data_IF_758876518343
#
_entry.id   IF_758876518343
#
_cell.length_a   1.000
_cell.length_b   1.000
_cell.length_c   1.000
_cell.angle_alpha   90.00
_cell.angle_beta   90.00
_cell.angle_gamma   90.00
#
_symmetry.space_group_name_H-M   'P 1'
#
loop_
_entity.id
_entity.type
_entity.pdbx_description
1 polymer ?
#
# COMPACT_ATOMS: atom_id res chain seq x y z
N UNK A 1 -25.30 -27.01 0.93
CA UNK A 1 -24.73 -25.83 1.00
C UNK A 1 -25.79 -24.20 0.24
N UNK A 2 -26.00 -23.37 1.05
CA UNK A 2 -27.16 -22.65 0.37
C UNK A 2 -25.87 -21.26 0.07
N UNK A 3 -27.20 -20.80 -1.55
CA UNK A 3 -26.73 -20.28 -2.84
C UNK A 3 -25.73 -18.93 -1.93
N UNK A 4 -26.15 -17.96 -1.15
CA UNK A 4 -25.96 -17.11 -0.54
C UNK A 4 -24.13 -17.84 0.02
N UNK A 5 -24.48 -19.21 1.07
CA UNK A 5 -23.08 -19.50 1.52
C UNK A 5 -21.74 -19.65 0.51
N UNK A 6 -22.29 -19.85 -1.16
CA UNK A 6 -21.21 -20.09 -1.80
C UNK A 6 -21.11 -19.02 -2.43
N UNK A 7 -22.20 -17.53 -2.70
CA UNK A 7 -21.08 -16.49 -2.97
C UNK A 7 -20.34 -15.75 -1.97
N UNK A 8 -20.52 -16.14 -0.54
CA UNK A 8 -19.95 -15.49 0.73
C UNK A 8 -18.11 -15.94 0.76
N UNK A 9 -18.43 -17.32 0.22
CA UNK A 9 -17.12 -18.29 0.08
C UNK A 9 -16.57 -17.97 -0.89
N UNK A 10 -16.67 -17.45 -2.12
CA UNK A 10 -16.63 -17.51 -3.51
C UNK A 10 -15.53 -15.74 -3.11
N UNK A 11 -16.43 -15.12 -2.47
CA UNK A 11 -15.88 -13.62 -2.36
C UNK A 11 -14.58 -13.52 -0.98
N UNK A 12 -14.49 -14.76 0.31
CA UNK A 12 -13.24 -14.61 0.93
C UNK A 12 -12.21 -15.24 -0.04
N UNK A 13 -12.12 -16.16 -0.35
CA UNK A 13 -11.29 -17.19 -1.49
C UNK A 13 -10.66 -16.03 -2.56
N UNK A 14 -11.63 -15.01 -3.40
CA UNK A 14 -11.06 -13.43 -3.85
C UNK A 14 -10.36 -12.99 -3.22
N UNK A 15 -10.57 -12.79 -2.22
CA UNK A 15 -10.16 -11.76 -1.11
C UNK A 15 -8.57 -12.57 -0.43
N UNK A 16 -8.13 -13.97 -0.29
CA UNK A 16 -6.98 -14.67 0.00
C UNK A 16 -6.25 -14.67 -1.49
N UNK A 17 -6.64 -14.56 -2.64
CA UNK A 17 -5.97 -15.04 -3.83
C UNK A 17 -5.36 -13.58 -3.72
N UNK A 18 -5.86 -12.24 -3.14
CA UNK A 18 -5.87 -11.16 -3.78
C UNK A 18 -4.65 -10.57 -2.80
N UNK A 19 -4.58 -11.26 -1.36
CA UNK A 19 -3.54 -11.14 -0.41
C UNK A 19 -2.25 -11.64 -0.70
N UNK A 20 -2.23 -12.99 -1.51
CA UNK A 20 -1.18 -13.51 -1.93
C UNK A 20 -0.29 -13.11 -2.74
N UNK A 21 -0.78 -12.67 -3.82
CA UNK A 21 -0.54 -11.47 -5.18
C UNK A 21 -0.20 -10.42 -4.72
N UNK A 22 -0.43 -10.07 -3.90
CA UNK A 22 -0.10 -8.17 -3.13
C UNK A 22 1.29 -8.79 -2.24
N UNK A 23 1.16 -9.75 -1.13
CA UNK A 23 2.58 -10.14 -0.84
C UNK A 23 3.55 -10.60 -1.69
N UNK A 24 3.15 -11.14 -3.00
CA UNK A 24 4.53 -11.69 -3.48
C UNK A 24 4.68 -10.68 -4.64
N UNK A 25 4.07 -9.67 -4.77
CA UNK A 25 4.20 -8.25 -5.67
C UNK A 25 5.38 -7.65 -4.96
N UNK A 26 4.69 -7.32 -3.47
CA UNK A 26 5.97 -6.67 -2.55
C UNK A 26 7.11 -7.20 -2.53
N UNK A 27 7.15 -8.57 -2.65
CA UNK A 27 8.41 -9.36 -2.05
C UNK A 27 9.37 -9.19 -3.21
N UNK A 28 8.61 -9.48 -4.98
CA UNK A 28 9.70 -9.20 -6.07
C UNK A 28 9.79 -7.47 -6.06
N UNK A 29 9.39 -6.49 -5.80
CA UNK A 29 9.93 -5.48 -5.38
C UNK A 29 10.95 -5.03 -5.06
N UNK A 30 10.50 -5.38 -3.48
CA UNK A 30 11.45 -5.12 -2.61
C UNK A 30 13.20 -6.23 -2.62
N UNK A 31 12.73 -7.19 -3.57
CA UNK A 31 14.15 -8.42 -3.43
C UNK A 31 14.94 -7.72 -3.70
N UNK A 32 15.54 -7.19 -4.43
CA UNK A 32 16.86 -5.91 -5.11
C UNK A 32 17.80 -5.38 -3.71
N UNK A 33 16.67 -4.53 -2.99
CA UNK A 33 16.57 -3.65 -2.01
C UNK A 33 17.46 -4.86 -0.68
N UNK A 34 16.82 -5.77 -0.72
CA UNK A 34 17.26 -6.21 0.39
C UNK A 34 18.62 -7.10 0.61
N UNK A 35 19.48 -7.01 -1.14
CA UNK A 35 21.18 -7.31 -1.03
C UNK A 35 21.81 -6.38 -0.42
N UNK A 36 21.65 -5.13 -0.85
CA UNK A 36 22.47 -3.77 -0.99
C UNK A 36 22.30 -3.01 0.39
N UNK A 37 20.87 -3.07 1.03
CA UNK A 37 20.91 -2.14 2.25
C UNK A 37 20.73 -3.25 3.70
N UNK A 38 21.70 -2.50 4.51
CA UNK A 38 21.76 -3.13 6.02
C UNK A 38 20.50 -2.80 6.53
N UNK A 39 20.26 -1.66 6.86
CA UNK A 39 19.11 -0.79 6.89
C UNK A 39 17.26 -1.29 6.47
N UNK A 40 16.81 -1.98 7.45
CA UNK A 40 14.81 -2.67 6.70
C UNK A 40 14.47 -1.57 7.17
N UNK A 41 14.56 -0.24 7.00
CA UNK A 41 13.33 0.38 8.02
C UNK A 41 12.67 1.36 6.46
N UNK A 42 13.40 1.82 5.94
CA UNK A 42 12.83 1.73 4.58
C UNK A 42 12.52 1.42 3.68
N UNK A 43 12.35 -0.14 3.58
CA UNK A 43 12.17 -1.23 2.88
C UNK A 43 10.90 -1.80 3.59
N UNK A 44 10.64 -1.53 5.09
CA UNK A 44 8.93 -1.96 5.96
C UNK A 44 8.46 -0.50 5.06
N UNK A 45 8.78 0.26 5.26
CA UNK A 45 8.00 1.46 4.68
C UNK A 45 7.29 0.94 3.19
N UNK A 46 8.32 0.80 2.07
CA UNK A 46 7.73 0.59 0.68
C UNK A 46 6.89 -0.47 0.84
N UNK A 47 7.05 -1.25 1.73
CA UNK A 47 5.99 -2.67 1.69
C UNK A 47 4.37 -2.47 1.85
N UNK A 48 4.36 -1.41 2.84
CA UNK A 48 3.55 -0.76 3.58
C UNK A 48 2.87 0.38 2.28
N UNK A 49 3.60 1.07 1.66
CA UNK A 49 2.86 1.58 0.33
C UNK A 49 2.01 0.81 -0.98
N UNK A 50 3.41 -0.49 -1.42
CA UNK A 50 2.79 -1.34 -2.22
C UNK A 50 1.54 -2.43 -1.40
N UNK A 51 1.22 -2.44 -0.38
CA UNK A 51 -0.04 -2.99 0.26
C UNK A 51 -1.16 -2.14 0.21
N UNK A 52 -1.22 -1.18 0.80
CA UNK A 52 -1.66 -0.40 0.70
C UNK A 52 -2.27 0.57 -0.77
N UNK A 53 -1.76 1.12 -1.81
CA UNK A 53 -1.56 0.95 -2.88
C UNK A 53 -2.68 0.01 -3.48
N UNK A 54 -2.12 -1.61 -3.57
CA UNK A 54 -2.64 -2.35 -4.20
C UNK A 54 -4.37 -2.87 -3.43
N UNK A 55 -4.11 -2.67 -2.37
CA UNK A 55 -5.37 -2.84 -1.31
C UNK A 55 -6.69 -1.96 -1.88
N UNK A 56 -6.07 -0.51 -1.64
CA UNK A 56 -7.53 0.69 -1.94
C UNK A 56 -7.86 0.82 -2.98
N UNK A 57 -6.30 0.51 -4.30
CA UNK A 57 -6.75 0.20 -5.76
C UNK A 57 -8.16 -0.74 -5.83
N UNK A 58 -8.16 -1.86 -5.35
CA UNK A 58 -8.84 -2.59 -5.62
C UNK A 58 -10.07 -2.27 -5.12
N UNK A 59 -10.01 -1.88 -3.87
CA UNK A 59 -11.78 -1.04 -3.52
C UNK A 59 -12.25 -0.17 -4.35
N UNK A 60 -11.52 0.34 -4.59
CA UNK A 60 -11.71 1.30 -5.92
C UNK A 60 -12.53 1.33 -7.47
N UNK A 61 -11.75 0.32 -7.60
CA UNK A 61 -12.31 -0.35 -8.71
C UNK A 61 -13.05 -1.72 -8.85
N UNK A 62 -12.55 -2.05 -8.04
CA UNK A 62 -13.44 -3.87 -7.86
C UNK A 62 -14.36 -4.00 -7.09
N UNK A 63 -14.80 -2.70 -5.84
CA UNK A 63 -15.38 -2.98 -4.89
C UNK A 63 -16.49 -3.62 -4.85
N UNK A 64 -17.67 -4.00 -6.05
CA UNK A 64 -18.52 -5.29 -5.85
C UNK A 64 -18.19 -6.50 -5.91
N UNK A 65 -16.83 -6.99 -6.22
CA UNK A 65 -16.47 -8.51 -6.36
C UNK A 65 -15.62 -8.39 -5.10
N UNK A 66 -15.88 -7.80 -4.14
CA UNK A 66 -15.10 -7.90 -2.42
C UNK A 66 -16.16 -8.30 -1.62
N UNK A 67 -15.61 -8.78 -0.43
CA UNK A 67 -16.94 -8.84 0.92
C UNK A 67 -16.92 -7.66 0.87
N UNK A 68 -16.41 -6.55 0.55
CA UNK A 68 -16.70 -4.94 1.27
C UNK A 68 -17.81 -4.69 0.77
N UNK A 69 -18.52 -5.58 -0.63
CA UNK A 69 -19.51 -4.95 -1.16
C UNK A 69 -20.49 -5.21 -0.27
N UNK A 70 -20.78 -6.22 0.16
CA UNK A 70 -22.22 -6.57 1.67
C UNK A 70 -22.08 -5.98 2.75
N UNK A 71 -20.89 -5.54 3.00
CA UNK A 71 -20.32 -4.91 4.87
C UNK A 71 -20.54 -3.70 4.92
N UNK A 72 -21.70 -3.06 5.03
CA UNK A 72 -21.66 -2.03 4.97
C UNK A 72 -20.91 -1.14 6.28
N UNK A 73 -21.42 -1.79 7.66
CA UNK A 73 -20.58 -1.37 9.03
C UNK A 73 -18.82 -1.26 8.32
N UNK A 74 -18.60 -2.23 8.27
CA UNK A 74 -17.02 -2.19 7.38
C UNK A 74 -16.29 -1.63 6.40
N UNK A 75 -17.33 -0.96 5.43
CA UNK A 75 -17.27 0.53 4.42
C UNK A 75 -17.07 1.63 5.55
N UNK A 76 -18.13 1.42 6.07
CA UNK A 76 -17.95 2.96 7.31
C UNK A 76 -16.58 2.60 8.43
N UNK A 77 -16.04 1.85 8.82
CA UNK A 77 -14.90 1.76 9.66
C UNK A 77 -13.58 2.16 8.83
N UNK A 78 -13.64 1.82 7.12
CA UNK A 78 -12.87 1.76 6.61
C UNK A 78 -12.59 3.27 6.28
N UNK A 79 -13.94 3.97 6.19
CA UNK A 79 -13.96 5.83 6.17
C UNK A 79 -13.09 6.17 6.97
N UNK A 80 -13.45 5.95 8.22
CA UNK A 80 -12.85 6.52 9.38
C UNK A 80 -11.42 6.24 9.88
N UNK A 81 -10.53 5.10 9.39
CA UNK A 81 -9.76 4.32 9.40
C UNK A 81 -8.83 4.69 8.49
N UNK A 82 -9.08 5.24 7.15
CA UNK A 82 -8.43 5.93 6.12
C UNK A 82 -7.65 7.57 6.60
N UNK A 83 -8.39 8.23 7.44
CA UNK A 83 -7.78 9.43 8.19
C UNK A 83 -6.42 9.52 8.86
N UNK A 84 -6.45 8.49 9.61
CA UNK A 84 -5.08 8.41 10.36
C UNK A 84 -4.16 7.93 9.75
N UNK A 85 -4.18 6.77 8.43
CA UNK A 85 -3.68 5.96 7.48
C UNK A 85 -3.16 7.11 6.94
N UNK A 86 -3.58 8.09 6.20
CA UNK A 86 -3.12 9.00 5.54
C UNK A 86 -2.45 10.02 5.92
N UNK A 87 -2.54 10.38 7.33
CA UNK A 87 -1.49 11.07 8.45
C UNK A 87 -0.46 10.74 8.01
N UNK A 88 -0.47 9.05 8.95
CA UNK A 88 0.56 8.10 8.84
C UNK A 88 1.74 8.15 7.40
N UNK A 89 0.97 7.59 6.25
CA UNK A 89 1.60 7.77 4.95
C UNK A 89 2.15 8.94 4.36
N UNK A 90 1.34 10.30 4.58
CA UNK A 90 2.27 11.16 4.16
C UNK A 90 3.46 11.80 5.49
N UNK A 91 3.72 11.27 6.76
CA UNK A 91 4.20 12.02 7.31
C UNK A 91 5.81 10.40 7.10
N UNK A 92 5.14 9.86 6.92
CA UNK A 92 6.61 8.55 6.52
C UNK A 92 7.18 9.00 5.41
N UNK A 93 6.16 9.45 3.86
CA UNK A 93 6.85 9.82 2.66
C UNK A 93 8.01 10.88 2.75
N UNK A 94 7.21 12.13 3.93
CA UNK A 94 8.51 13.63 3.90
C UNK A 94 9.79 12.74 4.57
N UNK A 95 9.56 11.90 5.44
CA UNK A 95 11.15 11.16 6.57
C UNK A 95 11.61 10.51 5.22
N UNK A 96 11.15 9.73 4.07
CA UNK A 96 11.33 8.84 3.05
C UNK A 96 12.54 10.66 2.74
N UNK A 97 11.77 11.07 1.92
CA UNK A 97 12.27 12.30 1.07
C UNK A 97 13.59 13.20 1.51
N UNK A 98 13.31 13.54 2.37
CA UNK A 98 14.50 14.22 3.61
C UNK A 98 15.26 13.80 4.25
N UNK A 99 15.35 12.05 4.00
CA UNK A 99 16.38 10.87 3.50
C UNK A 99 17.13 11.08 2.25
N UNK A 100 16.29 10.85 1.32
CA UNK A 100 16.62 10.98 0.13
C UNK A 100 17.21 12.10 -0.44
N UNK A 101 16.95 13.48 0.41
CA UNK A 101 17.75 14.73 0.03
C UNK A 101 19.02 14.63 0.73
N UNK A 102 18.85 13.85 1.63
CA UNK A 102 20.43 14.31 2.64
C UNK A 102 21.27 13.36 2.13
N UNK A 103 20.70 12.34 1.53
CA UNK A 103 21.41 11.28 0.69
C UNK A 103 22.37 12.05 -0.51
N UNK A 104 21.58 12.48 -1.06
CA UNK A 104 22.12 13.08 -3.02
C UNK A 104 23.68 14.17 -2.47
N UNK A 105 23.41 14.80 -1.09
CA UNK A 105 23.92 15.57 -0.62
C UNK A 105 25.44 15.47 -0.32
N UNK A 106 25.80 14.10 -0.66
CA UNK A 106 27.33 13.45 -0.28
C UNK A 106 27.76 13.06 1.56
N UNK A 107 26.63 13.44 2.18
CA UNK A 107 26.94 13.35 3.93
C UNK A 107 27.33 11.75 3.86
N UNK A 108 28.27 11.92 4.76
CA UNK A 108 29.46 10.61 5.06
C UNK A 108 28.25 9.48 6.22
N UNK A 109 27.50 9.85 6.47
CA UNK A 109 26.87 8.77 7.48
C UNK A 109 26.14 7.80 6.36
N UNK A 110 26.42 7.35 5.22
CA UNK A 110 25.47 6.92 4.35
C UNK A 110 26.39 5.05 4.62
N UNK A 111 27.25 5.36 4.78
CA UNK A 111 27.92 3.58 4.40
C UNK A 111 27.40 2.88 5.72
N UNK A 112 26.82 2.87 6.56
CA UNK A 112 26.31 3.32 8.00
C UNK A 112 24.52 1.87 7.59
N UNK A 113 24.03 2.49 6.22
CA UNK A 113 22.72 1.86 5.61
C UNK A 113 23.10 1.22 4.66
N UNK A 114 24.41 0.84 4.12
CA UNK A 114 24.92 -0.18 2.86
C UNK A 114 25.33 -1.05 3.51
N UNK A 115 25.11 -2.49 3.27
CA UNK A 115 26.40 -3.91 3.63
C UNK A 115 27.64 -3.34 3.13
N UNK A 116 28.27 -3.64 3.90
CA UNK A 116 29.47 -3.99 3.91
C UNK A 116 30.34 -4.75 2.26
N UNK A 117 31.23 -3.98 1.79
CA UNK A 117 31.95 -4.25 0.26
C UNK A 117 31.29 -4.09 -1.30
N UNK A 118 29.67 -3.39 -0.90
CA UNK A 118 28.84 -3.08 -1.91
C UNK A 118 29.98 -1.77 -2.42
N UNK A 119 29.73 -1.39 -4.15
CA UNK A 119 31.08 -0.44 -4.60
C UNK A 119 29.94 0.55 -4.91
N UNK A 120 30.48 1.98 -4.82
CA UNK A 120 29.41 3.09 -5.07
C UNK A 120 28.78 2.94 -6.83
N UNK A 121 29.15 2.45 -7.37
CA UNK A 121 27.93 2.24 -8.94
C UNK A 121 27.04 1.60 -8.14
N UNK A 122 26.99 0.40 -7.22
CA UNK A 122 26.05 -0.19 -6.54
C UNK A 122 24.96 0.03 -5.92
N UNK A 123 25.63 1.05 -5.03
CA UNK A 123 24.64 1.89 -4.10
C UNK A 123 24.35 2.92 -4.72
N UNK A 124 24.14 3.91 -6.18
CA UNK A 124 23.66 4.27 -6.66
C UNK A 124 22.77 4.26 -7.56
N UNK A 125 22.79 2.95 -7.83
CA UNK A 125 21.77 1.93 -8.53
C UNK A 125 20.72 1.60 -7.66
N UNK A 126 21.27 0.61 -6.08
CA UNK A 126 19.94 0.65 -5.04
C UNK A 126 19.30 2.06 -5.09
N UNK A 127 19.99 3.06 -4.08
CA UNK A 127 19.19 4.03 -3.87
C UNK A 127 18.22 4.93 -4.96
N UNK A 128 18.59 4.88 -6.47
CA UNK A 128 18.23 5.25 -6.96
C UNK A 128 16.43 4.49 -8.15
N UNK A 129 16.99 3.24 -7.35
CA UNK A 129 15.52 2.18 -7.04
C UNK A 129 15.25 2.19 -6.38
N UNK A 130 15.00 2.31 -5.24
CA UNK A 130 14.58 2.97 -3.67
C UNK A 130 13.72 4.07 -4.30
N UNK A 131 14.10 5.17 -4.42
CA UNK A 131 13.53 6.68 -4.64
C UNK A 131 12.56 6.32 -5.34
N UNK A 132 12.93 5.98 -6.91
CA UNK A 132 11.60 5.61 -8.21
C UNK A 132 10.47 4.95 -7.44
N UNK A 133 10.89 3.47 -6.56
CA UNK A 133 9.92 2.65 -6.26
C UNK A 133 9.09 3.33 -4.97
N UNK A 134 9.82 4.53 -4.26
CA UNK A 134 8.92 4.62 -3.19
C UNK A 134 7.89 5.97 -3.68
N UNK A 135 8.73 6.77 -4.39
CA UNK A 135 7.70 7.91 -5.03
C UNK A 135 6.29 7.10 -5.73
N UNK A 136 6.70 6.51 -6.94
CA UNK A 136 5.78 5.81 -7.35
C UNK A 136 4.49 5.04 -6.32
N UNK A 137 4.68 4.59 -5.34
CA UNK A 137 4.18 3.94 -4.59
C UNK A 137 3.13 4.41 -3.53
N UNK A 138 4.59 5.41 -3.16
CA UNK A 138 4.29 6.18 -1.77
C UNK A 138 2.89 7.41 -2.29
N UNK A 139 3.39 7.93 -3.72
CA UNK A 139 2.72 8.94 -4.29
C UNK A 139 0.71 8.36 -4.75
N UNK A 140 1.29 6.66 -5.25
CA UNK A 140 0.11 6.16 -5.46
C UNK A 140 -0.72 5.39 -4.42
N UNK A 141 -0.23 5.08 -3.19
CA UNK A 141 -0.62 4.65 -1.84
C UNK A 141 -1.86 6.43 -1.41
N UNK A 142 -0.89 7.58 -1.47
CA UNK A 142 -1.64 8.37 -0.63
C UNK A 142 -2.47 8.72 -1.48
N UNK A 143 -2.78 9.03 -2.80
CA UNK A 143 -4.08 9.14 -3.82
C UNK A 143 -5.20 8.11 -3.63
N UNK A 144 -4.36 6.88 -3.84
CA UNK A 144 -5.70 5.54 -3.45
C UNK A 144 -6.53 5.89 -1.79
N UNK A 145 -5.56 6.06 -0.84
CA UNK A 145 -6.51 6.59 0.74
C UNK A 145 -7.09 7.74 0.36
N UNK A 146 -6.80 8.82 0.07
CA UNK A 146 -8.12 9.88 -0.34
C UNK A 146 -9.52 9.17 -1.36
N UNK A 147 -8.97 8.77 -2.58
CA UNK A 147 -9.88 8.33 -3.05
C UNK A 147 -10.84 7.45 -2.57
N UNK A 148 -10.80 6.35 -2.12
CA UNK A 148 -11.09 5.21 -1.87
C UNK A 148 -12.09 5.62 -0.75
N UNK A 149 -12.42 6.39 0.70
CA UNK A 149 -13.49 6.66 1.12
C UNK A 149 -14.82 7.58 0.34
N UNK A 150 -14.30 8.09 -0.65
CA UNK A 150 -15.19 8.65 -1.62
C UNK A 150 -15.74 7.44 -2.46
N UNK A 151 -15.35 6.52 -2.44
CA UNK A 151 -15.97 5.62 -3.81
C UNK A 151 -16.47 4.54 -2.81
N UNK A 152 -16.24 4.94 -1.36
CA UNK A 152 -17.12 4.12 -0.25
C UNK A 152 -18.59 4.62 0.54
N UNK A 153 -18.20 5.99 0.50
CA UNK A 153 -19.45 7.21 0.50
C UNK A 153 -20.49 6.70 -0.53
N UNK A 154 -19.98 6.77 -1.77
CA UNK A 154 -20.93 6.28 -3.00
C UNK A 154 -21.42 4.92 -2.83
N UNK A 155 -20.67 4.20 -2.79
CA UNK A 155 -21.60 2.42 -2.34
C UNK A 155 -22.78 2.52 -1.37
N UNK A 156 -22.40 3.13 -0.27
CA UNK A 156 -23.15 3.03 0.54
C UNK A 156 -24.27 3.65 0.60
N UNK A 157 -24.83 5.23 -0.20
CA UNK A 157 -25.33 5.99 -0.29
C UNK A 157 -26.34 4.70 -1.56
N UNK A 158 -25.30 4.46 -2.62
CA UNK A 158 -26.25 4.00 -3.52
C UNK A 158 -27.47 2.67 -3.03
N UNK A 159 -26.53 1.82 -2.17
CA UNK A 159 -27.93 0.77 -1.38
C UNK A 159 -28.53 1.57 -0.42
N UNK A 160 -28.59 2.42 0.46
CA UNK A 160 -29.49 2.81 0.83
C UNK A 160 -30.47 3.68 0.27
N UNK A 161 -30.08 4.20 -0.98
CA UNK A 161 -31.61 4.30 -1.96
C UNK A 161 -32.02 3.19 -2.30
N UNK A 162 -31.49 1.92 -2.62
CA UNK A 162 -32.20 0.97 -3.01
C UNK A 162 -33.02 0.08 -1.89
N UNK A 163 -32.04 0.20 -1.16
CA UNK A 163 -33.04 -0.84 0.13
C UNK A 163 -33.40 -0.05 1.33
N UNK A 164 -33.30 1.11 1.92
CA UNK A 164 -33.24 2.35 2.96
C UNK A 164 -33.04 1.86 3.96
N UNK A 165 -32.01 1.02 4.10
CA UNK A 165 -31.16 0.03 5.28
C UNK A 165 -30.09 0.45 5.17
N UNK A 166 -29.39 1.12 5.69
CA UNK A 166 -27.59 0.79 6.06
C UNK A 166 -26.86 -0.12 6.78
#
# INVERSE_FOLDING_TARGET
MDLQQKQTLSKITMELIWCFFTGVAAFFIVQPLWKDFKDYFFIHQLIIYIIVFITFSRYIFFLKFTFLADAQKTKILLIFLAFPLFFYLLASFFELRSFMDRLSEGMLEYESYFRDGISDEQRFIAVNYLAKQYTFFGVSAIISVIVAPFRLILSIWRVYNQTGKV
#
